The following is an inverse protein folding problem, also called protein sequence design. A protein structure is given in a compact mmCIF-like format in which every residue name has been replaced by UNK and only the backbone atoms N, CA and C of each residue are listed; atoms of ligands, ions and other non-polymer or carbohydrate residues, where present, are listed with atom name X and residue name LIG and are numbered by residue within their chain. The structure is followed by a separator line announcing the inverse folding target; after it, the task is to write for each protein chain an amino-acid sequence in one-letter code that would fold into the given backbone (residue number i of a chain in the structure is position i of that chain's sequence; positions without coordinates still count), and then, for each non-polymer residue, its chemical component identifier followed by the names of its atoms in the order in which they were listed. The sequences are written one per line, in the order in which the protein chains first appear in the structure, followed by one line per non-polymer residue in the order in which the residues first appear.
data_IF_815815046612
#
_entry.id   IF_815815046612
#
_cell.length_a   1.000
_cell.length_b   1.000
_cell.length_c   1.000
_cell.angle_alpha   90.00
_cell.angle_beta   90.00
_cell.angle_gamma   90.00
#
_symmetry.space_group_name_H-M   'P 1'
#
loop_
_entity.id
_entity.type
_entity.pdbx_description
1 polymer ?
#
# COMPACT_ATOMS: atom_id res chain seq x y z
N UNK A 1 11.71 -4.37 7.35
CA UNK A 1 12.38 -3.40 7.98
C UNK A 1 13.96 -3.74 7.94
N UNK A 2 14.71 -4.43 7.92
CA UNK A 2 15.95 -5.01 8.04
C UNK A 2 16.44 -4.65 6.59
N UNK A 3 15.66 -5.31 5.59
CA UNK A 3 15.70 -5.44 4.25
C UNK A 3 15.78 -4.04 3.20
N UNK A 4 14.28 -3.24 3.83
CA UNK A 4 14.99 -1.57 3.13
C UNK A 4 15.96 -1.13 3.93
N UNK A 5 16.51 -1.03 5.21
CA UNK A 5 17.56 -1.04 5.38
C UNK A 5 18.68 -1.17 5.02
N UNK A 6 19.04 -2.73 4.64
CA UNK A 6 19.86 -3.17 3.18
C UNK A 6 20.03 -1.98 2.19
N UNK A 7 18.69 -2.03 1.46
CA UNK A 7 18.83 -1.37 0.18
C UNK A 7 19.25 0.11 -0.01
N UNK A 8 18.87 0.82 1.30
CA UNK A 8 18.98 2.45 1.66
C UNK A 8 20.80 2.21 1.94
N UNK A 9 21.23 1.48 2.66
CA UNK A 9 22.43 1.41 2.90
C UNK A 9 23.82 1.29 1.39
N UNK A 10 23.24 0.89 0.85
CA UNK A 10 23.45 0.77 -0.90
C UNK A 10 23.79 2.00 -1.46
N UNK A 11 22.82 2.77 -0.77
CA UNK A 11 22.80 4.04 -1.69
C UNK A 11 23.17 5.13 -0.94
N UNK A 12 23.95 4.69 0.53
CA UNK A 12 24.48 5.57 1.15
C UNK A 12 25.79 5.37 1.13
N UNK A 13 26.26 4.15 0.12
CA UNK A 13 28.01 3.84 0.08
C UNK A 13 28.57 4.23 -0.70
N UNK A 14 27.41 5.38 -1.30
CA UNK A 14 28.20 6.02 -2.38
C UNK A 14 28.08 7.72 -2.00
N UNK A 15 29.07 7.98 -2.09
CA UNK A 15 29.37 9.47 -2.00
C UNK A 15 28.61 10.18 -3.16
N UNK A 16 28.12 9.94 -4.23
CA UNK A 16 27.62 10.73 -5.61
C UNK A 16 26.35 10.35 -5.68
N UNK A 17 25.22 11.14 -6.13
CA UNK A 17 24.11 9.81 -6.52
C UNK A 17 24.56 8.80 -7.75
N UNK A 18 24.03 7.75 -7.67
CA UNK A 18 24.03 6.93 -8.17
C UNK A 18 22.75 6.76 -9.08
N UNK A 19 23.48 6.15 -10.17
CA UNK A 19 22.09 5.55 -10.90
C UNK A 19 21.14 4.31 -10.74
N UNK A 20 20.18 3.81 -10.03
CA UNK A 20 19.62 2.45 -9.32
C UNK A 20 20.07 1.13 -9.95
N UNK A 21 20.31 1.41 -11.16
CA UNK A 21 20.90 0.48 -12.18
C UNK A 21 22.14 -0.43 -12.05
N UNK A 22 22.61 0.89 -11.19
CA UNK A 22 24.20 0.22 -10.75
C UNK A 22 24.71 0.17 -9.21
N UNK A 23 23.38 0.51 -8.80
CA UNK A 23 23.33 -0.11 -6.89
C UNK A 23 23.49 -1.19 -7.40
N UNK A 24 24.48 -1.94 -6.49
CA UNK A 24 25.20 -3.22 -6.07
C UNK A 24 23.78 -3.93 -4.94
N UNK A 25 23.64 -4.96 -4.90
CA UNK A 25 22.64 -5.84 -4.23
C UNK A 25 23.48 -5.95 -2.61
N UNK A 26 22.42 -6.08 -1.48
CA UNK A 26 23.49 -5.09 -0.52
C UNK A 26 24.00 -6.91 -0.40
N UNK A 27 24.39 -7.27 -0.47
CA UNK A 27 24.95 -8.68 0.07
C UNK A 27 26.31 -8.86 -0.78
N UNK A 28 26.30 -8.02 -1.64
CA UNK A 28 27.52 -7.42 -2.64
C UNK A 28 28.62 -6.18 -1.60
N UNK A 29 28.32 -5.65 -0.79
CA UNK A 29 28.82 -4.47 -0.39
C UNK A 29 30.11 -4.96 0.74
N UNK A 30 31.23 -4.69 0.22
CA UNK A 30 32.45 -4.53 0.96
C UNK A 30 32.32 -3.66 1.89
N UNK A 31 33.55 -4.13 3.05
CA UNK A 31 33.53 -3.68 4.33
C UNK A 31 34.09 -2.06 4.35
N UNK A 32 35.00 -1.40 3.29
CA UNK A 32 35.21 0.15 3.39
C UNK A 32 33.72 0.68 2.65
N UNK A 33 33.01 -0.16 1.36
CA UNK A 33 31.72 0.78 1.20
C UNK A 33 30.80 1.26 2.88
N UNK A 34 31.06 -0.38 3.53
CA UNK A 34 30.02 -0.12 4.30
C UNK A 34 30.52 0.88 6.09
N UNK A 35 31.86 1.14 6.09
CA UNK A 35 32.63 2.13 6.63
C UNK A 35 32.08 3.66 6.18
N UNK A 36 32.13 3.65 5.02
CA UNK A 36 31.93 4.77 4.34
C UNK A 36 30.49 5.25 4.28
N UNK A 37 29.40 4.24 4.36
CA UNK A 37 28.21 4.55 4.92
C UNK A 37 27.85 5.00 6.03
N UNK A 38 28.55 4.59 7.14
CA UNK A 38 28.54 5.01 8.60
C UNK A 38 29.11 6.30 8.59
N UNK A 39 29.83 6.36 8.05
CA UNK A 39 30.68 8.04 8.23
C UNK A 39 30.02 8.72 7.70
N UNK A 40 29.53 8.72 6.69
CA UNK A 40 27.84 9.65 5.67
C UNK A 40 26.37 9.60 6.69
N UNK A 41 26.65 8.95 6.97
CA UNK A 41 25.59 8.57 8.35
C UNK A 41 25.62 9.41 9.28
N UNK A 42 26.83 9.39 10.11
CA UNK A 42 27.14 9.84 11.20
C UNK A 42 27.53 11.33 11.11
N UNK A 43 28.30 11.91 10.10
CA UNK A 43 28.20 13.17 9.46
C UNK A 43 26.80 14.27 9.15
N UNK A 44 25.41 13.26 8.68
CA UNK A 44 24.48 13.43 8.61
C UNK A 44 24.04 13.98 10.53
N UNK A 45 24.33 13.26 11.25
CA UNK A 45 23.78 13.24 12.74
C UNK A 45 24.73 14.34 13.14
N UNK A 46 25.90 14.65 12.79
CA UNK A 46 27.03 15.53 13.34
C UNK A 46 26.42 17.17 13.14
N UNK A 47 25.83 17.31 12.07
CA UNK A 47 25.64 18.42 12.04
C UNK A 47 24.35 19.10 13.08
N UNK A 48 23.55 17.93 13.50
CA UNK A 48 22.78 18.07 14.43
C UNK A 48 22.90 18.61 15.76
N UNK A 49 24.06 18.71 16.10
CA UNK A 49 25.05 18.83 17.20
C UNK A 49 25.00 20.50 17.53
N UNK A 50 24.88 21.44 16.94
CA UNK A 50 24.62 22.46 17.00
C UNK A 50 23.09 23.33 16.85
N UNK A 51 22.42 22.28 16.68
CA UNK A 51 20.81 22.83 16.64
C UNK A 51 19.96 22.63 17.54
N UNK A 52 19.48 23.23 18.14
CA UNK A 52 18.90 23.90 19.38
C UNK A 52 17.65 22.45 19.79
N UNK A 53 17.02 22.54 18.46
CA UNK A 53 15.91 21.53 18.73
C UNK A 53 15.26 20.93 17.37
N UNK A 54 14.59 19.92 16.98
CA UNK A 54 14.06 19.11 15.77
C UNK A 54 13.45 19.77 14.92
N UNK A 55 12.61 21.51 15.08
CA UNK A 55 11.79 22.05 14.49
C UNK A 55 12.79 23.16 13.87
N UNK A 56 13.96 23.20 14.03
CA UNK A 56 14.76 24.49 14.14
C UNK A 56 15.59 23.79 12.13
N UNK A 57 16.27 25.04 11.67
CA UNK A 57 16.71 24.29 10.52
C UNK A 57 17.95 23.53 10.66
N UNK A 58 17.92 22.31 9.93
CA UNK A 58 18.71 21.28 10.06
C UNK A 58 18.32 20.20 11.84
N UNK A 59 17.50 20.69 12.12
CA UNK A 59 16.86 19.69 13.02
C UNK A 59 16.49 18.39 12.79
N UNK A 60 16.22 18.08 11.05
CA UNK A 60 15.47 16.85 10.61
C UNK A 60 15.92 15.08 11.56
N UNK A 61 17.28 15.46 11.52
CA UNK A 61 18.18 14.10 11.87
C UNK A 61 17.65 13.91 13.14
N UNK A 62 17.84 15.16 14.22
CA UNK A 62 17.39 15.27 15.59
C UNK A 62 16.50 14.57 15.77
N UNK A 63 15.50 15.09 14.72
CA UNK A 63 13.72 14.37 15.35
C UNK A 63 13.88 12.81 14.22
N UNK A 64 14.50 12.63 13.91
CA UNK A 64 14.78 11.30 13.64
C UNK A 64 15.32 10.10 14.56
N UNK A 65 16.08 10.98 14.96
CA UNK A 65 17.08 10.25 15.98
C UNK A 65 16.30 9.58 17.42
N UNK A 66 15.36 10.65 17.56
CA UNK A 66 13.58 10.58 18.59
C UNK A 66 13.10 9.75 18.52
N UNK A 67 12.68 9.75 16.54
CA UNK A 67 11.49 8.75 16.14
C UNK A 67 11.76 7.12 16.12
N UNK A 68 13.42 6.74 15.72
CA UNK A 68 13.93 5.99 15.78
C UNK A 68 14.76 4.87 16.79
N UNK A 69 15.58 5.83 17.39
CA UNK A 69 16.50 5.25 18.63
C UNK A 69 15.78 6.26 19.98
N UNK A 70 14.70 5.92 20.56
CA UNK A 70 14.59 6.93 21.73
C UNK A 70 15.71 6.79 22.99
N UNK A 71 16.33 6.06 23.24
CA UNK A 71 17.75 6.01 24.12
C UNK A 71 18.88 6.75 23.93
N UNK A 72 19.26 6.84 22.32
CA UNK A 72 20.47 7.36 21.88
C UNK A 72 21.19 8.64 22.10
N UNK A 73 22.25 8.43 22.77
CA UNK A 73 22.55 9.48 23.63
C UNK A 73 22.51 11.06 22.51
N UNK A 74 22.28 11.28 21.55
CA UNK A 74 22.49 12.14 21.16
C UNK A 74 21.05 13.07 21.15
N UNK A 75 19.58 12.15 21.34
CA UNK A 75 18.50 12.60 21.33
C UNK A 75 17.87 13.86 21.98
N UNK A 76 16.83 14.27 21.64
CA UNK A 76 16.00 15.93 21.87
C UNK A 76 15.76 15.63 23.92
N UNK A 77 15.94 14.12 24.47
CA UNK A 77 15.65 14.03 25.82
C UNK A 77 16.57 13.86 26.54
N UNK A 78 17.72 13.07 25.79
CA UNK A 78 19.04 12.99 26.56
C UNK A 78 20.17 13.62 26.42
N UNK A 79 20.34 14.57 25.49
CA UNK A 79 21.14 15.45 24.98
C UNK A 79 21.33 16.40 26.14
N UNK A 80 20.26 16.73 26.81
CA UNK A 80 20.20 18.09 27.91
C UNK A 80 21.14 18.16 28.42
N UNK A 81 22.00 17.73 29.25
CA UNK A 81 23.42 17.41 29.78
C UNK A 81 24.42 17.65 28.77
N UNK A 82 24.88 17.52 27.49
CA UNK A 82 25.55 16.96 26.91
C UNK A 82 26.22 18.02 26.09
N UNK A 83 27.13 19.34 26.42
CA UNK A 83 27.38 20.22 25.36
C UNK A 83 28.35 20.25 24.23
N UNK A 84 28.42 20.63 22.99
CA UNK A 84 29.80 21.04 22.30
C UNK A 84 30.27 19.65 22.10
N UNK A 85 31.54 19.46 22.07
CA UNK A 85 32.25 18.59 22.51
C UNK A 85 31.97 17.29 22.53
N UNK A 86 31.15 17.32 24.08
CA UNK A 86 31.26 15.71 24.66
C UNK A 86 29.58 14.95 24.08
N UNK A 87 28.69 16.13 23.36
CA UNK A 87 27.60 15.32 22.67
C UNK A 87 28.71 14.96 21.46
N UNK A 88 29.53 15.23 20.38
CA UNK A 88 29.86 14.69 19.18
C UNK A 88 30.93 13.28 19.78
N UNK A 89 31.62 13.32 20.72
CA UNK A 89 31.99 12.14 21.48
C UNK A 89 31.35 10.79 21.55
N UNK A 90 30.21 11.74 22.03
CA UNK A 90 28.91 10.29 22.59
C UNK A 90 28.33 10.02 21.35
N UNK A 91 27.76 11.00 20.46
CA UNK A 91 28.03 10.31 18.68
C UNK A 91 29.07 9.52 18.30
N UNK A 92 29.95 9.71 18.32
CA UNK A 92 30.51 9.25 17.82
C UNK A 92 30.89 7.43 18.54
N UNK A 93 30.98 7.29 20.00
CA UNK A 93 30.81 6.23 20.79
C UNK A 93 29.83 5.68 20.22
N UNK A 94 28.53 6.27 20.01
CA UNK A 94 27.51 5.48 19.58
C UNK A 94 27.33 4.97 18.27
N UNK A 95 27.73 5.35 17.60
CA UNK A 95 28.47 5.28 15.58
C UNK A 95 29.63 4.16 15.61
N UNK A 96 30.42 4.37 16.77
CA UNK A 96 31.11 3.03 16.20
C UNK A 96 30.90 1.44 15.63
N UNK A 97 31.50 1.34 14.97
CA UNK A 97 31.24 -0.41 14.56
C UNK A 97 32.16 -1.52 15.25
N UNK A 98 32.40 -2.17 16.37
CA UNK A 98 33.25 -2.95 16.64
C UNK A 98 33.97 -3.48 15.53
N UNK A 99 35.86 -3.52 15.76
CA UNK A 99 36.83 -4.08 14.77
C UNK A 99 35.97 -5.88 14.26
N UNK A 100 36.43 -6.32 13.30
CA UNK A 100 35.57 -7.77 12.35
C UNK A 100 36.86 -8.68 13.22
N UNK A 101 37.63 -8.54 13.89
CA UNK A 101 38.61 -9.80 14.90
C UNK A 101 38.16 -9.57 16.68
N UNK A 102 36.79 -9.37 16.71
CA UNK A 102 36.05 -9.52 18.29
C UNK A 102 35.56 -10.50 18.25
N UNK A 103 35.23 -12.10 18.04
CA UNK A 103 34.09 -12.34 17.68
C UNK A 103 33.63 -12.31 19.52
N UNK A 104 32.31 -11.96 19.50
CA UNK A 104 31.62 -12.38 20.62
C UNK A 104 30.53 -13.66 20.90
N UNK A 105 31.40 -14.90 19.84
CA UNK A 105 31.01 -16.03 20.19
C UNK A 105 29.52 -16.47 19.64
N UNK A 106 28.77 -15.14 19.18
CA UNK A 106 27.48 -15.68 18.93
C UNK A 106 27.51 -14.90 16.88
N UNK A 107 26.11 -15.72 16.76
CA UNK A 107 25.31 -15.08 15.00
C UNK A 107 24.88 -14.26 14.98
N UNK A 108 24.57 -13.33 14.06
CA UNK A 108 23.42 -12.36 13.83
C UNK A 108 22.48 -13.18 13.83
N UNK A 109 21.21 -12.16 14.64
CA UNK A 109 19.93 -13.05 14.40
C UNK A 109 19.34 -13.02 13.15
N UNK A 110 19.66 -12.34 12.10
CA UNK A 110 18.86 -11.30 10.94
C UNK A 110 19.55 -12.36 10.23
N UNK A 111 21.06 -12.04 9.62
CA UNK A 111 21.55 -13.36 8.59
C UNK A 111 22.78 -14.27 8.59
N UNK A 112 22.59 -14.65 10.63
CA UNK A 112 23.40 -15.75 10.77
C UNK A 112 25.26 -15.66 10.60
N UNK A 113 25.51 -14.52 9.82
CA UNK A 113 27.41 -14.08 10.00
C UNK A 113 27.33 -14.06 11.41
N UNK A 114 28.46 -13.83 11.75
CA UNK A 114 29.28 -13.64 13.06
C UNK A 114 29.02 -12.07 13.42
N UNK A 115 28.33 -12.22 14.63
CA UNK A 115 27.81 -10.56 15.56
C UNK A 115 29.12 -10.09 16.05
N UNK A 116 28.90 -8.80 15.71
CA UNK A 116 30.18 -8.19 16.41
C UNK A 116 29.86 -7.27 17.57
N UNK A 117 28.31 -7.74 18.33
CA UNK A 117 28.17 -6.98 19.73
C UNK A 117 26.95 -7.50 19.65
N UNK A 118 26.33 -6.94 20.98
CA UNK A 118 24.48 -7.10 20.98
C UNK A 118 24.17 -5.60 21.20
N UNK A 119 22.92 -5.36 20.99
CA UNK A 119 22.17 -4.03 20.64
C UNK A 119 20.80 -4.40 20.59
N UNK A 120 20.35 -3.27 21.95
CA UNK A 120 19.26 -2.80 22.06
C UNK A 120 18.67 -1.92 21.69
N UNK A 121 17.77 -1.05 22.79
CA UNK A 121 17.27 0.42 22.24
C UNK A 121 17.95 0.96 21.35
N UNK A 122 18.99 1.12 21.92
CA UNK A 122 19.79 1.98 21.63
C UNK A 122 20.23 2.05 19.98
N UNK A 123 20.23 1.05 19.76
CA UNK A 123 20.87 1.11 18.33
C UNK A 123 19.68 0.00 17.40
N UNK A 124 18.45 -0.38 17.61
CA UNK A 124 18.05 -1.12 17.07
C UNK A 124 16.30 -0.49 17.03
N UNK A 125 15.64 -0.29 16.53
CA UNK A 125 14.21 0.52 16.03
C UNK A 125 13.01 -0.81 16.63
N UNK A 126 12.67 -0.22 17.20
CA UNK A 126 11.00 -1.37 18.05
C UNK A 126 11.63 -2.60 19.08
N UNK A 127 12.84 -2.33 18.91
CA UNK A 127 13.77 -3.46 20.03
C UNK A 127 12.74 -2.98 21.45
N UNK A 128 12.51 -3.93 22.18
CA UNK A 128 12.26 -3.90 23.52
C UNK A 128 12.95 -3.32 24.64
N UNK A 129 12.90 -2.56 25.88
CA UNK A 129 14.36 -2.62 26.82
C UNK A 129 14.59 -4.00 27.16
N UNK A 130 15.53 -4.13 27.75
CA UNK A 130 15.97 -5.03 28.35
C UNK A 130 15.63 -5.45 29.73
N UNK A 131 15.02 -4.85 30.25
CA UNK A 131 14.27 -5.41 31.17
C UNK A 131 12.46 -6.02 30.94
N UNK A 132 12.34 -6.29 29.75
CA UNK A 132 11.10 -6.92 29.46
C UNK A 132 11.22 -8.01 28.41
N UNK A 133 12.78 -7.94 27.46
CA UNK A 133 13.44 -9.19 27.04
C UNK A 133 12.81 -10.75 27.46
N UNK A 134 12.44 -11.28 27.26
CA UNK A 134 12.59 -13.27 27.41
C UNK A 134 13.56 -13.95 26.55
N UNK A 135 13.43 -13.09 25.49
CA UNK A 135 14.71 -13.57 24.23
C UNK A 135 16.38 -12.76 24.62
N UNK A 136 16.42 -12.95 25.16
CA UNK A 136 17.83 -12.05 25.45
C UNK A 136 18.71 -13.33 26.67
N UNK A 137 19.93 -13.60 26.60
CA UNK A 137 20.34 -14.39 27.48
C UNK A 137 20.87 -13.37 28.39
N UNK A 138 20.63 -14.03 29.77
CA UNK A 138 20.44 -12.27 30.88
C UNK A 138 22.20 -12.05 30.67
N UNK A 139 22.00 -10.77 31.13
CA UNK A 139 23.26 -10.11 31.24
C UNK A 139 23.76 -9.38 29.72
N UNK A 140 23.21 -9.49 28.90
CA UNK A 140 23.02 -8.75 27.39
C UNK A 140 22.30 -7.91 26.85
N UNK A 141 22.90 -6.70 26.28
CA UNK A 141 21.93 -5.54 26.08
C UNK A 141 21.11 -5.81 24.89
N UNK A 142 21.09 -6.72 24.03
CA UNK A 142 19.81 -6.53 23.03
C UNK A 142 19.90 -8.42 21.82
N UNK A 143 19.60 -7.75 20.71
CA UNK A 143 19.80 -8.91 19.57
C UNK A 143 21.34 -8.83 19.42
N UNK A 144 21.62 -10.08 19.19
CA UNK A 144 23.40 -10.60 18.58
C UNK A 144 23.51 -10.08 16.75
N UNK A 145 23.72 -8.76 16.92
CA UNK A 145 23.96 -8.35 15.40
C UNK A 145 25.17 -8.48 14.23
N UNK A 146 25.44 -8.70 13.44
CA UNK A 146 26.42 -8.73 12.08
C UNK A 146 26.52 -6.90 12.14
N UNK A 147 27.68 -6.47 11.32
CA UNK A 147 27.96 -5.05 11.04
C UNK A 147 27.14 -4.93 10.38
N UNK A 148 26.63 -5.40 8.93
CA UNK A 148 25.77 -5.03 8.38
C UNK A 148 24.57 -5.03 8.56
N UNK A 149 23.80 -5.66 9.59
CA UNK A 149 22.43 -5.95 9.79
C UNK A 149 22.28 -4.59 10.68
N UNK A 150 23.51 -4.15 11.39
CA UNK A 150 23.43 -2.95 12.44
C UNK A 150 23.08 -1.76 11.58
N UNK A 151 24.52 -1.67 10.58
CA UNK A 151 24.24 -0.56 9.75
C UNK A 151 22.84 -0.56 8.94
N UNK A 152 22.29 -1.87 8.67
CA UNK A 152 20.97 -1.58 7.41
C UNK A 152 20.14 -0.65 8.44
N UNK A 153 19.99 -1.34 9.88
CA UNK A 153 18.86 -0.40 11.27
C UNK A 153 19.11 0.84 10.97
N UNK A 154 20.44 1.13 11.20
CA UNK A 154 21.02 2.63 11.02
C UNK A 154 20.34 3.32 9.25
N UNK A 155 20.68 2.71 8.50
CA UNK A 155 20.22 3.33 7.28
C UNK A 155 19.01 3.25 6.98
N UNK A 156 18.11 2.46 7.95
CA UNK A 156 16.72 2.58 8.04
C UNK A 156 15.57 3.70 7.57
N UNK A 157 16.44 5.32 8.55
CA UNK A 157 15.66 6.03 8.56
C UNK A 157 15.34 6.53 7.14
N UNK A 158 16.61 6.30 5.99
CA UNK A 158 17.28 6.72 4.96
C UNK A 158 15.81 6.34 3.71
N UNK A 159 15.69 5.10 3.93
CA UNK A 159 14.43 4.35 3.42
C UNK A 159 12.71 4.83 3.61
N UNK A 160 12.66 5.68 4.78
CA UNK A 160 11.55 5.66 5.24
C UNK A 160 10.87 7.22 4.92
N UNK A 161 9.86 7.26 4.26
CA UNK A 161 8.90 8.43 4.71
C UNK A 161 8.43 8.72 6.10
N UNK A 162 8.81 9.95 6.81
CA UNK A 162 8.89 10.26 8.33
C UNK A 162 8.06 11.79 8.54
N UNK A 163 7.19 11.45 9.17
CA UNK A 163 5.85 12.30 8.71
C UNK A 163 4.86 12.25 10.13
N UNK A 164 4.49 13.32 10.77
CA UNK A 164 3.53 12.92 11.71
C UNK A 164 3.49 12.37 12.65
N UNK A 165 5.04 12.18 13.58
CA UNK A 165 5.44 11.13 14.60
C UNK A 165 5.63 9.46 14.32
N UNK A 166 5.48 9.69 13.15
CA UNK A 166 5.71 7.94 12.61
C UNK A 166 6.31 7.92 11.37
N UNK A 167 7.30 6.69 11.09
CA UNK A 167 7.96 6.51 10.06
C UNK A 167 6.79 5.44 9.30
N UNK A 168 7.14 5.62 7.62
CA UNK A 168 6.14 4.38 6.87
C UNK A 168 7.48 3.95 5.58
N UNK A 169 7.45 2.93 5.38
CA UNK A 169 8.27 2.48 4.41
C UNK A 169 7.87 0.64 3.71
N UNK A 170 7.71 1.05 2.15
CA UNK A 170 7.31 0.26 1.54
C UNK A 170 8.43 -0.94 1.56
N UNK A 171 7.68 -2.52 1.69
CA UNK A 171 8.84 -3.03 1.57
C UNK A 171 8.38 -4.59 0.13
N UNK A 172 9.35 -5.39 -0.38
CA UNK A 172 8.47 -6.45 -1.17
C UNK A 172 9.78 -7.37 -0.76
N UNK A 173 9.26 -8.46 -1.35
CA UNK A 173 10.78 -9.82 -1.68
C UNK A 173 10.67 -9.56 -2.67
N UNK A 174 10.50 -8.96 -4.36
CA UNK A 174 11.03 -8.47 -5.08
C UNK A 174 11.98 -7.41 -4.88
N UNK A 175 13.36 -7.77 -4.95
CA UNK A 175 14.33 -6.99 -4.72
C UNK A 175 14.50 -6.02 -5.91
N UNK A 176 14.26 -5.90 -6.88
CA UNK A 176 14.55 -4.91 -7.96
C UNK A 176 13.22 -3.97 -7.63
N UNK A 177 12.11 -3.94 -7.21
CA UNK A 177 11.35 -3.08 -7.08
C UNK A 177 11.58 -2.27 -5.28
N UNK A 178 11.88 -3.24 -4.51
CA UNK A 178 12.71 -2.79 -3.29
C UNK A 178 13.59 -1.69 -3.27
N UNK A 179 14.89 -2.21 -4.21
CA UNK A 179 15.90 -1.24 -4.83
C UNK A 179 15.41 0.05 -4.73
N UNK A 180 14.39 0.10 -6.14
CA UNK A 180 14.33 1.34 -6.60
C UNK A 180 13.40 2.43 -6.18
N UNK A 181 12.31 1.73 -5.23
CA UNK A 181 11.50 1.99 -4.01
C UNK A 181 12.52 3.01 -3.04
N UNK A 182 13.31 1.90 -2.28
CA UNK A 182 14.51 2.57 -1.36
C UNK A 182 15.19 3.70 -1.72
N UNK A 183 15.47 3.53 -3.10
CA UNK A 183 16.47 4.72 -3.63
C UNK A 183 16.19 6.24 -3.79
N UNK A 184 14.76 5.92 -4.54
CA UNK A 184 14.10 7.19 -4.34
C UNK A 184 13.80 7.40 -3.16
N UNK A 185 13.15 7.08 -2.04
CA UNK A 185 13.07 7.15 -1.00
C UNK A 185 14.88 7.67 0.02
N UNK A 186 15.56 7.29 -0.17
CA UNK A 186 17.01 7.96 0.48
C UNK A 186 17.00 9.14 -0.01
N UNK A 187 16.85 9.48 -1.48
CA UNK A 187 17.27 10.37 -2.28
C UNK A 187 15.95 11.95 -1.53
N UNK A 188 14.53 11.31 -1.39
CA UNK A 188 13.84 12.28 -1.22
C UNK A 188 14.07 12.55 0.33
N UNK A 189 14.21 11.74 1.43
CA UNK A 189 14.58 12.25 2.29
C UNK A 189 16.02 12.94 2.92
N UNK A 190 17.20 12.66 2.05
CA UNK A 190 17.67 13.50 2.20
C UNK A 190 17.58 15.05 1.85
N UNK A 191 16.80 14.76 0.72
CA UNK A 191 16.23 16.33 0.36
C UNK A 191 15.61 17.05 1.11
N UNK A 192 14.73 15.91 2.17
CA UNK A 192 13.61 16.84 2.75
C UNK A 192 14.81 16.99 4.10
N UNK A 193 15.79 16.67 4.72
CA UNK A 193 16.92 16.73 5.14
C UNK A 193 17.55 18.09 5.77
N UNK A 194 17.70 18.46 3.92
CA UNK A 194 18.05 20.12 3.78
C UNK A 194 16.83 21.11 3.44
N UNK A 195 15.88 20.83 4.15
CA UNK A 195 14.56 22.02 3.80
C UNK A 195 14.16 22.28 4.96
N UNK A 196 13.42 23.20 5.77
CA UNK A 196 12.56 23.59 6.84
C UNK A 196 11.32 22.61 6.93
N UNK A 197 11.16 21.82 8.02
CA UNK A 197 9.88 21.32 8.16
C UNK A 197 9.14 22.30 7.67
N UNK A 198 7.98 21.78 6.31
CA UNK A 198 6.69 22.02 6.50
C UNK A 198 5.93 20.96 7.36
N UNK A 199 4.84 22.07 7.82
CA UNK A 199 3.79 20.99 8.47
C UNK A 199 3.09 20.79 7.06
N UNK A 200 2.80 19.19 6.88
CA UNK A 200 1.86 19.05 5.81
C UNK A 200 0.48 18.06 7.16
N UNK A 201 -0.86 18.77 6.81
CA UNK A 201 -1.44 18.08 7.07
C UNK A 201 -1.75 16.78 6.10
N UNK A 202 -1.43 15.64 6.75
CA UNK A 202 -2.01 14.52 6.24
C UNK A 202 -3.26 14.14 5.63
N UNK A 203 -3.85 14.20 4.99
CA UNK A 203 -5.65 13.59 4.53
C UNK A 203 -5.44 12.26 4.96
N UNK A 204 -6.59 11.31 5.12
CA UNK A 204 -6.98 10.16 5.44
C UNK A 204 -5.92 9.61 4.60
N UNK A 205 -5.35 8.42 4.82
CA UNK A 205 -5.08 7.13 4.28
C UNK A 205 -3.76 7.81 2.78
N UNK A 206 -3.13 9.00 3.31
CA UNK A 206 -2.33 9.57 2.86
C UNK A 206 -1.24 8.58 2.15
N UNK A 207 -0.34 7.68 3.49
CA UNK A 207 0.52 6.95 3.70
C UNK A 207 0.32 5.72 2.59
N UNK A 208 -0.86 4.94 2.32
CA UNK A 208 -1.26 4.25 1.43
C UNK A 208 -1.73 4.89 -0.11
N UNK A 209 -2.10 5.65 -0.29
CA UNK A 209 -1.51 6.06 -1.57
C UNK A 209 -0.20 6.64 -1.99
N UNK A 210 0.20 7.06 -1.22
CA UNK A 210 1.86 7.46 -1.24
C UNK A 210 2.54 5.69 -1.80
N UNK A 211 2.17 4.86 -1.23
CA UNK A 211 2.88 3.68 -1.43
C UNK A 211 2.37 2.85 -2.96
N UNK A 212 1.31 2.97 -2.84
CA UNK A 212 0.46 3.12 -4.81
C UNK A 212 1.06 4.05 -5.46
N UNK A 213 1.06 5.23 -4.81
CA UNK A 213 1.90 5.97 -6.41
C UNK A 213 2.95 5.75 -6.68
N UNK A 214 3.94 4.84 -5.84
CA UNK A 214 5.20 4.21 -6.07
C UNK A 214 5.16 3.14 -6.38
N UNK A 215 4.03 2.61 -6.16
CA UNK A 215 4.06 1.26 -6.91
C UNK A 215 3.54 1.41 -8.51
N UNK A 216 2.83 2.20 -8.88
CA UNK A 216 2.70 2.83 -10.49
C UNK A 216 3.55 3.26 -10.49
N UNK A 217 4.35 3.86 -10.31
CA UNK A 217 5.67 4.72 -10.80
C UNK A 217 7.05 3.59 -11.29
N UNK A 218 6.96 2.65 -10.88
CA UNK A 218 7.42 1.64 -10.79
C UNK A 218 7.49 1.27 -12.63
N UNK A 219 7.93 0.69 -13.18
CA UNK A 219 7.90 0.65 -14.95
C UNK A 219 8.28 -0.92 -15.10
N UNK A 220 8.74 -1.56 -14.10
CA UNK A 220 9.37 -2.90 -14.22
C UNK A 220 8.14 -4.32 -13.99
N UNK A 221 8.26 -5.12 -14.34
CA UNK A 221 7.11 -6.35 -13.33
C UNK A 221 7.58 -6.37 -12.09
N UNK A 222 6.38 -6.35 -10.88
CA UNK A 222 6.31 -6.63 -9.71
C UNK A 222 6.01 -8.23 -9.67
N UNK A 223 7.21 -8.78 -9.01
CA UNK A 223 6.87 -10.19 -9.15
C UNK A 223 6.18 -10.67 -7.55
N UNK A 224 6.83 -9.72 -6.42
CA UNK A 224 6.13 -10.17 -5.33
C UNK A 224 4.98 -9.37 -4.94
N UNK A 225 4.57 -9.38 -3.36
CA UNK A 225 3.51 -8.69 -2.99
C UNK A 225 4.50 -7.66 -2.40
N UNK A 226 3.65 -6.59 -2.28
CA UNK A 226 3.86 -4.78 -1.68
C UNK A 226 3.36 -4.63 -0.32
N UNK A 227 3.85 -4.55 0.53
CA UNK A 227 3.83 -3.84 2.11
C UNK A 227 4.19 -3.43 2.44
N UNK A 228 3.30 -2.24 3.13
CA UNK A 228 3.47 -0.55 3.69
C UNK A 228 3.52 -0.70 4.92
N UNK A 229 4.54 -0.94 5.68
CA UNK A 229 4.95 -0.43 7.11
C UNK A 229 4.75 1.03 7.93
N UNK A 230 3.97 0.88 8.49
CA UNK A 230 3.56 2.07 9.39
C UNK A 230 4.08 2.12 11.07
N UNK A 231 5.05 2.80 11.36
CA UNK A 231 5.80 2.27 12.89
C UNK A 231 5.81 3.99 13.63
N UNK A 232 6.09 3.88 15.02
CA UNK A 232 6.52 4.55 15.55
C UNK A 232 7.80 3.98 16.88
N UNK A 233 8.43 4.38 16.95
CA UNK A 233 9.41 4.05 18.22
C UNK A 233 9.88 4.94 19.43
N UNK A 234 8.40 5.34 20.26
CA UNK A 234 8.18 5.98 20.97
C UNK A 234 8.61 5.12 22.36
N UNK A 235 9.04 5.83 23.35
CA UNK A 235 8.89 5.07 25.02
C UNK A 235 7.55 5.17 25.52
N UNK A 236 6.81 5.98 25.29
CA UNK A 236 5.30 5.82 25.25
C UNK A 236 4.00 5.49 24.55
N UNK A 237 4.50 5.05 23.25
CA UNK A 237 3.68 4.13 22.47
C UNK A 237 4.63 3.71 20.95
N UNK A 238 4.76 2.31 21.18
CA UNK A 238 5.60 1.31 20.31
C UNK A 238 4.48 0.90 19.57
N UNK A 239 4.50 1.23 18.18
CA UNK A 239 3.09 0.64 17.31
C UNK A 239 3.87 0.13 16.26
N UNK A 240 3.68 -0.89 15.55
CA UNK A 240 4.11 -1.10 13.97
C UNK A 240 2.78 -2.10 13.78
N UNK A 241 2.32 -1.46 12.26
CA UNK A 241 1.22 -1.89 11.38
C UNK A 241 1.79 -2.06 10.15
N UNK A 242 1.42 -3.67 9.84
CA UNK A 242 1.22 -3.85 8.22
C UNK A 242 0.34 -3.62 7.38
N UNK A 243 0.51 -3.20 5.92
CA UNK A 243 -0.91 -3.03 5.01
C UNK A 243 -0.11 -3.98 4.07
N UNK A 244 -0.93 -4.84 3.75
CA UNK A 244 -0.31 -5.86 2.54
C UNK A 244 -1.49 -5.77 0.90
N UNK A 245 -0.35 -5.73 0.05
CA UNK A 245 -0.92 -5.49 -1.20
C UNK A 245 -0.97 -7.21 -1.88
N UNK A 246 -1.12 -7.96 -2.06
CA UNK A 246 -0.65 -9.55 -2.83
C UNK A 246 -0.17 -9.18 -3.88
N UNK A 247 0.34 -10.07 -4.69
CA UNK A 247 1.47 -10.11 -6.08
C UNK A 247 0.13 -9.47 -6.74
N UNK A 248 -0.96 -10.46 -7.47
CA UNK A 248 -1.51 -10.00 -8.02
C UNK A 248 -2.27 -8.49 -8.35
N UNK A 249 -2.65 -8.18 -7.02
CA UNK A 249 -3.48 -6.93 -6.54
C UNK A 249 -2.19 -5.55 -7.38
N UNK A 250 -1.41 -6.10 -6.59
CA UNK A 250 0.28 -4.82 -7.24
C UNK A 250 0.23 -4.61 -8.44
N UNK A 251 0.32 -5.44 -9.39
CA UNK A 251 0.66 -6.04 -11.06
C UNK A 251 -0.82 -5.37 -11.60
N UNK A 252 -2.05 -5.40 -11.16
CA UNK A 252 -3.10 -5.65 -11.66
C UNK A 252 -3.41 -3.53 -11.59
N UNK A 253 -3.15 -3.26 -10.65
CA UNK A 253 -3.33 -1.96 -10.44
C UNK A 253 -2.29 -0.78 -11.42
N UNK A 254 -0.65 -1.64 -11.82
CA UNK A 254 -0.15 -0.90 -12.88
C UNK A 254 -0.55 -0.82 -14.36
N UNK A 255 -1.31 -2.61 -14.46
CA UNK A 255 -1.87 -2.27 -16.08
C UNK A 255 -2.80 -1.54 -16.21
N UNK A 256 -3.53 -0.80 -15.21
CA UNK A 256 -4.41 0.13 -16.24
C UNK A 256 -4.13 1.32 -16.20
N UNK A 257 -5.01 1.93 -16.78
CA UNK A 257 -4.88 2.85 -17.15
C UNK A 257 -5.07 4.25 -16.73
N UNK A 258 -4.56 6.04 -16.46
CA UNK A 258 -4.86 6.97 -15.75
C UNK A 258 -6.34 6.99 -16.19
N UNK A 259 -6.90 6.92 -17.32
CA UNK A 259 -8.51 7.24 -17.38
C UNK A 259 -9.28 5.61 -15.80
N UNK A 260 -9.29 4.85 -16.23
CA UNK A 260 -9.48 3.52 -15.57
C UNK A 260 -9.13 3.74 -13.94
N UNK A 261 -8.24 4.05 -13.91
CA UNK A 261 -7.63 4.65 -12.77
C UNK A 261 -8.48 4.93 -11.78
N UNK A 262 -8.81 6.54 -12.37
CA UNK A 262 -9.96 7.72 -12.11
C UNK A 262 -11.26 7.64 -11.74
N UNK A 263 -11.80 6.37 -12.32
CA UNK A 263 -12.83 6.22 -12.32
C UNK A 263 -13.20 5.24 -11.19
N UNK A 264 -11.92 4.30 -11.32
CA UNK A 264 -11.88 3.66 -10.04
C UNK A 264 -11.80 4.61 -8.89
N UNK A 265 -11.14 5.88 -8.38
CA UNK A 265 -10.92 6.62 -7.61
C UNK A 265 -12.40 7.70 -7.30
N UNK A 266 -13.43 7.79 -8.84
CA UNK A 266 -14.28 8.03 -8.61
C UNK A 266 -15.52 7.64 -7.64
N UNK A 267 -15.41 6.58 -8.17
CA UNK A 267 -16.12 5.73 -7.45
C UNK A 267 -15.64 4.79 -6.03
N UNK A 268 -14.54 5.09 -5.31
CA UNK A 268 -13.91 4.99 -4.02
C UNK A 268 -14.85 6.20 -3.50
N UNK A 269 -14.76 7.51 -4.16
CA UNK A 269 -15.10 8.94 -2.73
C UNK A 269 -16.17 8.67 -2.06
N UNK A 270 -15.61 9.17 -1.08
CA UNK A 270 -16.32 9.21 0.03
C UNK A 270 -16.05 10.61 0.70
N UNK A 271 -17.53 11.04 1.45
CA UNK A 271 -17.87 13.19 1.17
C UNK A 271 -16.73 13.48 2.13
N UNK A 272 -15.55 12.74 2.67
CA UNK A 272 -14.68 13.95 3.25
C UNK A 272 -13.09 12.93 2.66
N UNK A 273 -13.08 12.33 2.08
CA UNK A 273 -11.70 11.40 1.97
C UNK A 273 -11.67 11.40 0.31
N UNK A 274 -10.95 11.97 -0.56
CA UNK A 274 -10.83 11.83 -1.81
C UNK A 274 -10.88 10.20 -2.07
N UNK A 275 -11.29 10.06 -3.21
CA UNK A 275 -11.97 8.33 -3.85
C UNK A 275 -10.49 7.67 -3.85
N UNK A 276 -9.59 8.18 -4.44
CA UNK A 276 -8.31 7.96 -4.95
C UNK A 276 -7.53 7.05 -3.33
N UNK A 277 -7.66 7.94 -2.20
CA UNK A 277 -7.25 7.58 -0.89
C UNK A 277 -7.79 6.75 -0.26
N UNK A 278 -9.40 5.99 -0.54
CA UNK A 278 -9.71 5.04 -0.32
C UNK A 278 -9.70 4.23 -1.25
N UNK A 279 -9.53 4.03 -2.10
CA UNK A 279 -8.71 2.88 -3.49
C UNK A 279 -7.51 2.36 -2.46
N UNK A 280 -6.78 3.58 -2.19
CA UNK A 280 -5.65 3.08 -2.18
C UNK A 280 -5.67 2.16 -0.77
N UNK A 281 -6.87 2.55 0.43
CA UNK A 281 -7.17 1.60 1.43
C UNK A 281 -7.82 0.36 1.02
N UNK A 282 -8.72 0.19 0.16
CA UNK A 282 -9.37 -0.47 -0.15
C UNK A 282 -8.42 -2.07 -0.98
N UNK A 283 -7.33 -1.39 -1.52
CA UNK A 283 -6.39 -2.50 -1.88
C UNK A 283 -5.15 -3.01 -1.30
N UNK A 284 -4.38 -2.20 -0.05
CA UNK A 284 -3.71 -2.35 0.66
C UNK A 284 -4.08 -3.47 2.27
N UNK A 285 -6.17 -2.85 2.35
CA UNK A 285 -6.47 -3.55 3.83
C UNK A 285 -7.74 -4.25 3.56
N UNK A 286 -8.70 -4.07 2.48
CA UNK A 286 -9.73 -4.51 1.94
C UNK A 286 -10.02 -5.18 0.71
N UNK A 287 -9.06 -5.77 0.42
CA UNK A 287 -9.25 -6.04 -1.67
C UNK A 287 -10.93 -6.38 -2.18
N UNK A 288 -11.40 -7.10 -1.31
CA UNK A 288 -12.90 -7.61 -1.03
C UNK A 288 -13.79 -6.17 -1.90
N UNK A 289 -13.72 -5.07 -0.56
CA UNK A 289 -14.06 -4.06 -0.70
C UNK A 289 -14.31 -3.09 -2.69
N UNK A 290 -13.16 -3.02 -2.95
CA UNK A 290 -12.56 -2.96 -4.47
C UNK A 290 -14.11 -2.67 -5.34
N UNK A 291 -14.57 -4.16 -5.48
CA UNK A 291 -16.45 -4.27 -6.31
C UNK A 291 -16.74 -3.85 -5.95
N UNK A 292 -17.64 -4.51 -4.32
CA UNK A 292 -18.44 -3.93 -3.56
C UNK A 292 -18.66 -2.16 -3.69
N UNK A 293 -17.49 -1.51 -3.06
CA UNK A 293 -17.52 -0.14 -3.16
C UNK A 293 -17.87 0.50 -5.00
N UNK A 294 -17.08 0.39 -5.98
CA UNK A 294 -17.45 0.45 -7.01
C UNK A 294 -19.03 -0.13 -8.11
N UNK A 295 -19.52 -1.13 -6.96
CA UNK A 295 -20.82 -1.91 -7.56
C UNK A 295 -22.32 -0.86 -7.05
N UNK A 296 -22.17 -0.47 -5.76
CA UNK A 296 -22.52 0.40 -4.80
C UNK A 296 -22.51 1.90 -5.25
N UNK A 297 -21.28 2.46 -5.97
CA UNK A 297 -21.18 3.70 -6.55
C UNK A 297 -22.19 3.65 -8.07
N UNK A 298 -22.08 2.75 -9.09
CA UNK A 298 -22.56 2.72 -9.85
C UNK A 298 -24.25 2.01 -9.90
N UNK A 299 -24.68 1.68 -8.73
CA UNK A 299 -26.12 1.74 -8.18
C UNK A 299 -26.72 2.72 -8.03
N UNK A 300 -25.67 3.98 -6.66
CA UNK A 300 -26.17 5.24 -6.47
C UNK A 300 -26.44 5.98 -7.62
N UNK A 301 -25.43 6.22 -8.57
CA UNK A 301 -25.80 6.50 -9.74
C UNK A 301 -26.96 6.50 -10.40
N UNK A 302 -27.48 5.04 -10.94
CA UNK A 302 -28.14 4.29 -11.32
C UNK A 302 -29.97 4.66 -10.66
N UNK A 303 -29.94 5.09 -9.32
CA UNK A 303 -30.88 5.33 -8.39
C UNK A 303 -31.20 6.61 -8.65
N UNK A 304 -30.12 7.29 -8.56
CA UNK A 304 -30.67 8.52 -8.43
C UNK A 304 -30.70 9.06 -9.97
N UNK A 305 -30.23 8.73 -11.16
CA UNK A 305 -30.85 8.88 -11.96
C UNK A 305 -31.78 8.21 -13.09
N UNK A 306 -32.13 7.27 -12.76
CA UNK A 306 -33.00 6.07 -13.38
C UNK A 306 -31.89 5.19 -14.38
N UNK A 307 -31.24 5.59 -14.76
CA UNK A 307 -29.94 5.03 -15.79
C UNK A 307 -28.74 4.44 -15.22
N UNK A 308 -28.21 3.59 -15.79
CA UNK A 308 -26.56 3.70 -15.62
C UNK A 308 -26.02 5.06 -15.93
N UNK A 309 -24.98 4.79 -15.30
CA UNK A 309 -24.02 5.80 -15.56
C UNK A 309 -23.02 5.84 -16.33
N UNK A 310 -22.67 6.60 -17.29
CA UNK A 310 -22.11 6.28 -18.36
C UNK A 310 -20.70 5.71 -18.52
N UNK A 311 -19.94 5.90 -17.01
CA UNK A 311 -18.86 5.32 -16.84
C UNK A 311 -19.27 3.48 -16.75
N UNK A 312 -20.01 3.25 -17.09
CA UNK A 312 -20.00 1.80 -16.55
C UNK A 312 -19.58 0.64 -17.20
N UNK A 313 -19.14 0.83 -18.08
CA UNK A 313 -18.80 -0.28 -19.39
C UNK A 313 -17.30 -0.08 -19.26
N UNK A 314 -16.48 1.02 -18.51
CA UNK A 314 -14.98 0.79 -18.27
C UNK A 314 -14.73 0.12 -16.52
N UNK A 315 -15.98 1.14 -16.13
CA UNK A 315 -15.79 0.07 -14.84
C UNK A 315 -15.81 -1.41 -14.38
N UNK A 316 -17.17 -1.80 -15.45
CA UNK A 316 -17.07 -3.27 -15.89
C UNK A 316 -16.08 -4.17 -16.09
N UNK A 317 -15.41 -3.18 -17.09
CA UNK A 317 -14.29 -3.97 -17.46
C UNK A 317 -12.94 -4.38 -16.47
N UNK A 318 -12.72 -2.77 -16.36
CA UNK A 318 -11.89 -3.01 -14.96
C UNK A 318 -12.32 -4.21 -13.76
N UNK A 319 -13.73 -4.14 -13.53
CA UNK A 319 -14.32 -4.72 -12.59
C UNK A 319 -14.11 -6.58 -12.53
N UNK A 320 -14.22 -7.24 -14.19
CA UNK A 320 -14.18 -8.38 -14.37
C UNK A 320 -12.90 -8.80 -14.20
N UNK A 321 -12.45 -7.63 -15.06
CA UNK A 321 -10.48 -7.38 -14.93
C UNK A 321 -9.86 -8.37 -13.06
N UNK A 322 -10.37 -7.34 -12.38
CA UNK A 322 -10.04 -7.49 -10.79
C UNK A 322 -10.62 -9.36 -10.43
N UNK A 323 -11.42 -9.12 -10.62
CA UNK A 323 -12.37 -10.19 -10.09
C UNK A 323 -11.53 -11.47 -10.87
N UNK A 324 -11.23 -12.04 -11.78
CA UNK A 324 -9.93 -12.75 -12.68
C UNK A 324 -9.13 -12.67 -12.10
N UNK A 325 -8.36 -11.68 -12.42
CA UNK A 325 -6.47 -11.93 -11.68
C UNK A 325 -6.42 -11.57 -10.28
N UNK A 326 -7.42 -10.71 -9.54
CA UNK A 326 -6.61 -10.54 -8.41
C UNK A 326 -7.90 -11.38 -7.10
N UNK A 327 -8.85 -11.42 -7.10
CA UNK A 327 -9.61 -11.88 -6.67
C UNK A 327 -9.38 -13.98 -7.02
N UNK A 328 -9.08 -14.37 -8.46
CA UNK A 328 -8.77 -15.23 -8.57
C UNK A 328 -10.21 -16.33 -8.81
N UNK A 329 -11.00 -15.39 -9.20
CA UNK A 329 -12.21 -16.05 -9.21
C UNK A 329 -12.27 -17.08 -10.93
N UNK A 330 -12.70 -18.09 -10.52
CA UNK A 330 -12.95 -18.80 -11.90
C UNK A 330 -13.38 -18.44 -12.99
N UNK A 331 -13.08 -18.64 -14.68
CA UNK A 331 -13.85 -17.97 -15.66
C UNK A 331 -15.34 -18.94 -15.81
N UNK A 332 -15.19 -19.92 -15.17
CA UNK A 332 -16.62 -20.50 -15.10
C UNK A 332 -17.79 -19.43 -14.62
N UNK A 333 -17.61 -19.02 -13.61
CA UNK A 333 -18.22 -18.21 -12.01
C UNK A 333 -18.19 -16.69 -12.93
N UNK A 334 -17.51 -16.17 -13.62
CA UNK A 334 -17.42 -15.04 -14.04
C UNK A 334 -18.21 -15.24 -15.53
N UNK A 335 -18.39 -16.34 -16.63
CA UNK A 335 -19.29 -16.93 -17.29
C UNK A 335 -20.68 -16.95 -16.83
N UNK A 336 -20.71 -17.70 -15.88
CA UNK A 336 -22.10 -17.96 -15.08
C UNK A 336 -23.13 -16.31 -15.06
N UNK A 337 -22.54 -15.86 -13.99
CA UNK A 337 -22.88 -14.62 -13.72
C UNK A 337 -23.08 -13.53 -14.58
N UNK A 338 -22.12 -13.27 -15.80
CA UNK A 338 -22.60 -12.67 -17.15
C UNK A 338 -23.72 -12.78 -17.82
N UNK A 339 -23.75 -14.00 -17.82
CA UNK A 339 -25.26 -15.05 -18.72
C UNK A 339 -26.25 -14.84 -18.13
N UNK A 340 -26.24 -14.64 -16.71
CA UNK A 340 -27.31 -14.37 -15.74
C UNK A 340 -27.16 -12.88 -16.07
N UNK A 341 -26.47 -11.79 -15.74
CA UNK A 341 -26.82 -10.61 -16.14
C UNK A 341 -27.34 -9.88 -17.47
N UNK A 342 -27.18 -10.78 -18.41
CA UNK A 342 -27.43 -10.24 -19.85
C UNK A 342 -28.78 -10.90 -20.02
N UNK A 343 -29.21 -11.98 -19.42
CA UNK A 343 -30.64 -12.37 -19.38
C UNK A 343 -31.58 -11.09 -18.63
N UNK A 344 -31.04 -10.50 -17.65
CA UNK A 344 -31.86 -9.47 -16.66
C UNK A 344 -31.78 -8.66 -17.56
N UNK A 345 -30.88 -8.00 -17.79
CA UNK A 345 -30.96 -6.77 -19.15
C UNK A 345 -31.57 -7.02 -19.92
N UNK A 346 -31.94 -7.83 -20.69
CA UNK A 346 -32.92 -8.38 -21.96
C UNK A 346 -34.19 -8.21 -21.32
N UNK A 347 -34.62 -8.56 -20.30
CA UNK A 347 -35.84 -8.62 -19.28
C UNK A 347 -36.28 -7.26 -18.63
N UNK A 348 -35.22 -6.60 -18.64
CA UNK A 348 -35.82 -5.10 -18.01
C UNK A 348 -35.79 -4.47 -19.10
N UNK A 349 -35.06 -4.62 -20.40
CA UNK A 349 -35.10 -3.91 -21.28
C UNK A 349 -36.32 -3.80 -22.13
N UNK A 350 -37.10 -4.78 -21.66
CA UNK A 350 -38.56 -5.38 -22.75
C UNK A 350 -39.68 -4.35 -22.13
N UNK A 351 -39.54 -3.43 -21.07
CA UNK A 351 -40.46 -2.61 -20.90
C UNK A 351 -40.16 -1.05 -21.70
N UNK A 352 -41.63 -0.80 -21.96
CA UNK A 352 -41.22 0.79 -22.62
C UNK A 352 -40.61 2.13 -21.85
N UNK A 353 -40.89 2.02 -20.18
CA UNK A 353 -40.78 2.32 -18.97
C UNK A 353 -39.79 1.47 -18.47
N UNK A 354 -38.80 2.69 -17.91
CA UNK A 354 -37.98 2.31 -16.58
C UNK A 354 -38.16 1.41 -15.43
N UNK A 355 -39.86 0.77 -15.53
CA UNK A 355 -40.08 -0.22 -14.17
C UNK A 355 -39.66 -0.92 -13.94
N UNK A 356 -39.81 -2.06 -14.81
CA UNK A 356 -39.13 -3.10 -15.26
C UNK A 356 -37.65 -3.14 -14.15
N UNK A 357 -36.81 -1.83 -14.63
CA UNK A 357 -35.11 -1.74 -14.53
C UNK A 357 -35.18 -0.90 -12.45
N UNK A 358 -36.53 -0.28 -12.70
CA UNK A 358 -36.68 0.33 -10.49
C UNK A 358 -37.03 -1.09 -10.24
N UNK A 359 -37.63 -1.92 -10.66
CA UNK A 359 -38.06 -3.07 -10.08
C UNK A 359 -36.98 -4.22 -9.70
N UNK A 360 -36.09 -4.25 -10.51
CA UNK A 360 -34.59 -4.66 -10.31
C UNK A 360 -33.82 -4.08 -9.28
N UNK A 361 -33.64 -2.73 -9.07
CA UNK A 361 -32.47 -1.78 -8.32
C UNK A 361 -33.83 -2.37 -7.08
N UNK A 362 -35.16 -2.20 -6.68
CA UNK A 362 -35.46 -2.22 -5.46
C UNK A 362 -35.37 -3.52 -4.74
N UNK A 363 -35.34 -4.69 -5.46
CA UNK A 363 -35.15 -5.70 -5.81
C UNK A 363 -33.62 -6.21 -4.99
N UNK A 364 -32.64 -5.70 -5.71
CA UNK A 364 -31.32 -5.85 -5.17
C UNK A 364 -31.53 -5.69 -3.56
N UNK A 365 -31.75 -4.59 -3.38
CA UNK A 365 -31.33 -3.63 -2.22
C UNK A 365 -31.46 -4.93 -0.77
N UNK A 366 -32.56 -5.73 -0.88
CA UNK A 366 -32.61 -6.95 0.18
C UNK A 366 -32.47 -8.19 -0.57
N UNK A 367 -31.71 -8.92 0.45
CA UNK A 367 -31.32 -10.19 -0.49
C UNK A 367 -32.51 -11.35 -0.55
N UNK A 368 -33.70 -11.31 0.28
CA UNK A 368 -34.76 -12.14 0.05
C UNK A 368 -35.72 -11.73 -1.09
N UNK A 369 -36.02 -10.11 -1.06
CA UNK A 369 -36.18 -9.97 -2.48
C UNK A 369 -35.77 -9.53 -3.72
N UNK A 370 -34.14 -9.98 -3.60
CA UNK A 370 -33.78 -10.47 -4.96
C UNK A 370 -33.92 -11.70 -5.36
N UNK A 371 -34.32 -12.97 -4.06
CA UNK A 371 -34.53 -14.31 -4.54
C UNK A 371 -35.73 -14.40 -4.92
N UNK A 372 -36.88 -13.58 -4.21
CA UNK A 372 -38.16 -13.68 -5.07
C UNK A 372 -38.34 -13.19 -6.11
N UNK A 373 -37.55 -12.08 -6.40
CA UNK A 373 -37.88 -11.40 -7.96
C UNK A 373 -37.54 -12.47 -8.55
N UNK A 374 -36.26 -13.03 -8.85
CA UNK A 374 -35.65 -13.66 -9.61
C UNK A 374 -36.63 -15.20 -9.89
N UNK A 375 -37.06 -15.28 -8.49
CA UNK A 375 -38.11 -17.11 -8.58
C UNK A 375 -39.32 -16.85 -9.38
N UNK A 376 -39.68 -15.06 -9.31
CA UNK A 376 -40.61 -15.12 -10.32
C UNK A 376 -40.41 -14.81 -11.84
N UNK A 377 -39.12 -14.21 -11.86
CA UNK A 377 -39.04 -14.55 -13.20
C UNK A 377 -38.67 -15.98 -14.15
N UNK A 378 -38.16 -16.68 -13.16
CA UNK A 378 -37.60 -18.14 -13.26
C UNK A 378 -39.25 -18.63 -13.75
N UNK A 379 -39.91 -18.63 -12.94
CA UNK A 379 -41.55 -19.31 -13.02
C UNK A 379 -42.17 -18.57 -14.15
N UNK A 380 -42.49 -17.52 -14.17
CA UNK A 380 -42.90 -16.65 -15.81
C UNK A 380 -42.16 -17.35 -16.90
N UNK A 381 -41.12 -17.14 -17.23
CA UNK A 381 -40.47 -17.84 -18.04
C UNK A 381 -40.40 -19.26 -18.62
N UNK A 382 -40.62 -19.64 -17.44
CA UNK A 382 -41.32 -21.71 -17.70
C UNK A 382 -42.48 -21.44 -18.06
N UNK A 383 -43.36 -20.99 -17.74
CA UNK A 383 -44.61 -21.11 -17.76
C UNK A 383 -45.17 -19.97 -18.93
N UNK A 384 -44.43 -19.15 -19.51
CA UNK A 384 -45.28 -18.24 -20.69
C UNK A 384 -44.31 -17.86 -22.01
N UNK A 385 -43.54 -18.51 -21.50
CA UNK A 385 -42.65 -18.53 -22.80
C UNK A 385 -41.70 -19.64 -23.57
N UNK A 386 -41.45 -19.91 -24.87
CA UNK A 386 -41.01 -21.06 -25.04
C UNK A 386 -39.28 -20.98 -25.69
N UNK A 387 -39.23 -19.87 -24.54
CA UNK A 387 -37.47 -20.20 -24.48
C UNK A 387 -36.97 -21.48 -23.81
N UNK A 388 -35.91 -22.15 -24.82
CA UNK A 388 -35.64 -23.39 -23.74
C UNK A 388 -34.52 -23.30 -22.84
N UNK A 389 -33.56 -21.84 -22.60
CA UNK A 389 -33.36 -22.12 -21.68
C UNK A 389 -33.56 -21.16 -20.45
N UNK A 390 -33.65 -22.04 -19.19
CA UNK A 390 -33.84 -21.46 -17.37
C UNK A 390 -33.58 -19.78 -17.52
N UNK A 391 -34.71 -19.20 -16.47
CA UNK A 391 -33.86 -17.47 -16.55
C UNK A 391 -32.66 -17.23 -15.52
N UNK A 392 -32.81 -18.68 -14.58
CA UNK A 392 -31.66 -18.71 -14.02
C UNK A 392 -30.83 -20.40 -13.80
N UNK A 393 -30.34 -20.63 -13.76
CA UNK A 393 -29.87 -21.90 -13.16
C UNK A 393 -29.46 -22.53 -12.06
N UNK A 394 -29.68 -23.68 -11.79
CA UNK A 394 -29.25 -24.35 -9.97
C UNK A 394 -27.55 -23.99 -9.83
N UNK A 395 -26.66 -23.66 -10.99
CA UNK A 395 -24.93 -23.24 -10.86
C UNK A 395 -25.03 -22.28 -10.47
N UNK A 396 -26.20 -20.82 -11.03
CA UNK A 396 -26.16 -19.58 -10.34
C UNK A 396 -26.54 -19.34 -9.55
N UNK A 397 -27.76 -20.35 -9.25
CA UNK A 397 -28.44 -19.67 -7.93
C UNK A 397 -27.65 -20.25 -7.21
N UNK A 398 -26.53 -20.93 -6.76
CA UNK A 398 -25.87 -21.81 -5.73
C UNK A 398 -24.64 -20.35 -5.58
N UNK A 399 -23.94 -19.72 -6.61
CA UNK A 399 -23.15 -18.68 -7.15
C UNK A 399 -23.41 -17.05 -6.18
N UNK A 400 -24.99 -16.91 -6.20
CA UNK A 400 -25.67 -15.83 -5.52
C UNK A 400 -26.52 -16.02 -4.55
N UNK A 401 -26.43 -17.57 -3.76
CA UNK A 401 -27.28 -17.65 -2.57
C UNK A 401 -26.97 -18.65 -1.44
N UNK A 402 -25.83 -19.91 -1.78
CA UNK A 402 -25.74 -21.04 -1.57
C UNK A 402 -24.70 -19.85 0.18
N UNK A 403 -24.11 -21.04 1.10
CA UNK A 403 -23.52 -19.72 2.13
C UNK A 403 -22.01 -19.55 2.20
N UNK A 404 -21.71 -19.45 0.97
CA UNK A 404 -19.68 -19.43 1.18
C UNK A 404 -19.56 -17.98 0.68
N UNK A 405 -18.02 -17.82 1.78
CA UNK A 405 -17.53 -16.41 1.64
C UNK A 405 -17.49 -15.42 0.55
N UNK A 406 -17.59 -15.79 -0.90
CA UNK A 406 -17.82 -15.34 -1.72
C UNK A 406 -19.45 -14.99 -2.55
N UNK A 407 -20.30 -14.88 -1.77
CA UNK A 407 -21.84 -14.41 -2.06
C UNK A 407 -21.51 -13.33 -2.53
N UNK A 408 -21.45 -12.18 -1.84
CA UNK A 408 -21.51 -10.84 -1.66
C UNK A 408 -20.76 -10.27 -2.80
N UNK A 409 -19.80 -10.77 -3.51
CA UNK A 409 -18.88 -10.38 -4.37
C UNK A 409 -19.71 -11.35 -5.63
N UNK A 410 -20.08 -12.07 -5.84
CA UNK A 410 -20.86 -12.67 -7.40
C UNK A 410 -22.30 -11.75 -7.32
N UNK A 411 -22.75 -11.09 -6.48
CA UNK A 411 -23.85 -10.46 -6.61
C UNK A 411 -23.71 -8.87 -6.66
N UNK A 412 -22.47 -8.51 -6.28
CA UNK A 412 -21.73 -7.11 -6.81
C UNK A 412 -21.52 -7.21 -8.51
N UNK A 413 -21.03 -8.65 -8.85
CA UNK A 413 -20.63 -8.49 -10.34
C UNK A 413 -22.03 -8.84 -11.03
N UNK A 414 -22.77 -9.39 -10.40
CA UNK A 414 -24.10 -9.50 -11.47
C UNK A 414 -24.82 -7.87 -11.45
N UNK A 415 -24.68 -6.99 -10.96
CA UNK A 415 -24.93 -6.15 -10.72
C UNK A 415 -24.52 -5.21 -11.55
N UNK A 416 -23.40 -5.27 -11.65
CA UNK A 416 -22.17 -4.59 -12.47
C UNK A 416 -22.52 -5.19 -13.97
N UNK A 417 -22.56 -6.46 -14.14
CA UNK A 417 -23.04 -6.81 -15.34
C UNK A 417 -24.23 -6.11 -16.12
N UNK A 418 -24.80 -6.21 -15.47
CA UNK A 418 -26.94 -5.91 -15.70
C UNK A 418 -26.66 -4.67 -15.97
N UNK A 419 -26.00 -3.67 -15.37
CA UNK A 419 -25.88 -2.28 -16.22
C UNK A 419 -25.01 -1.94 -16.91
N UNK A 420 -24.22 -2.52 -17.27
CA UNK A 420 -23.18 -2.96 -18.60
C UNK A 420 -23.79 -3.42 -19.79
N UNK A 421 -24.76 -4.61 -20.01
CA UNK A 421 -25.52 -4.91 -20.92
C UNK A 421 -26.72 -4.39 -21.29
N UNK A 422 -27.33 -3.32 -20.20
CA UNK A 422 -28.13 -2.60 -20.72
C UNK A 422 -27.60 -1.36 -21.15
N UNK A 423 -26.37 -0.85 -21.19
CA UNK A 423 -26.16 0.55 -21.93
C UNK A 423 -25.65 -0.40 -23.16
N UNK A 424 -25.34 -1.62 -23.51
CA UNK A 424 -24.99 -2.32 -24.67
C UNK A 424 -26.26 -2.76 -25.48
N UNK A 425 -27.39 -2.54 -24.81
CA UNK A 425 -28.25 -3.19 -26.12
C UNK A 425 -29.00 -1.80 -26.10
N UNK A 426 -29.42 -0.72 -25.33
CA UNK A 426 -30.14 0.10 -26.34
C UNK A 426 -29.40 1.42 -25.88
N UNK A 427 -29.38 2.57 -27.02
CA UNK A 427 -28.92 3.79 -26.85
C UNK A 427 -29.57 4.32 -25.55
N UNK A 428 -30.79 4.34 -25.33
CA UNK A 428 -31.72 5.24 -24.29
C UNK A 428 -30.60 4.70 -23.25
N UNK A 429 -30.47 3.75 -22.87
CA UNK A 429 -29.80 3.26 -21.08
C UNK A 429 -28.33 4.07 -21.31
N UNK A 430 -28.14 5.08 -21.89
CA UNK A 430 -26.74 5.63 -22.13
C UNK A 430 -26.70 7.11 -21.45
N UNK A 431 -26.67 7.01 -20.31
CA UNK A 431 -26.56 8.79 -19.58
C UNK A 431 -25.72 9.44 -20.60
N UNK A 432 -25.79 10.83 -20.38
CA UNK A 432 -25.20 11.67 -21.28
C UNK A 432 -23.78 11.54 -20.53
N UNK A 433 -22.38 12.16 -21.36
CA UNK A 433 -21.35 12.10 -21.05
C UNK A 433 -20.82 12.30 -19.61
N UNK A 434 -19.82 11.46 -19.56
CA UNK A 434 -19.60 11.44 -17.96
C UNK A 434 -18.83 12.48 -17.38
N UNK A 435 -19.19 13.28 -16.49
CA UNK A 435 -18.51 14.58 -16.02
C UNK A 435 -16.88 13.92 -16.20
N UNK A 436 -16.32 15.34 -16.37
CA UNK A 436 -14.85 15.04 -16.41
C UNK A 436 -13.93 14.67 -14.92
N UNK A 437 -13.24 14.02 -15.23
CA UNK A 437 -12.24 13.25 -14.17
C UNK A 437 -11.95 14.11 -13.50
N UNK A 438 -12.11 14.48 -11.83
CA UNK A 438 -11.19 15.81 -11.29
C UNK A 438 -9.61 15.01 -10.47
N UNK A 439 -9.16 15.88 -10.82
CA UNK A 439 -7.31 15.86 -10.48
C UNK A 439 -7.12 14.83 -9.25
N UNK A 440 -8.33 15.45 -8.18
CA UNK A 440 -8.51 14.62 -7.13
C UNK A 440 -9.10 12.95 -7.27
N UNK A 441 -9.43 12.44 -8.66
CA UNK A 441 -10.19 11.25 -8.34
C UNK A 441 -8.60 10.66 -9.19
N UNK A 442 -7.73 11.18 -10.02
CA UNK A 442 -6.66 10.36 -10.56
C UNK A 442 -5.53 9.62 -9.48
N UNK A 443 -5.17 8.65 -9.48
CA UNK A 443 -3.55 8.25 -8.89
C UNK A 443 -2.42 8.91 -9.86
N UNK A 444 -1.51 9.67 -9.06
CA UNK A 444 -0.46 9.93 -9.17
C UNK A 444 0.49 9.31 -9.41
N UNK A 445 1.22 8.80 -10.36
CA UNK A 445 2.33 8.26 -10.73
C UNK A 445 3.76 8.95 -10.64
N UNK A 446 4.02 8.41 -9.29
CA UNK A 446 5.92 8.61 -8.77
C UNK A 446 6.77 8.32 -10.22
N UNK A 447 7.73 9.35 -10.75
CA UNK A 447 8.49 8.95 -12.09
C UNK A 447 9.40 8.53 -11.25
N UNK A 448 9.19 7.60 -10.52
CA UNK A 448 10.83 6.99 -10.01
C UNK A 448 11.55 6.88 -10.91
N UNK A 449 11.50 6.41 -12.13
CA UNK A 449 12.99 6.24 -13.19
C UNK A 449 13.23 7.96 -13.64
N UNK A 450 12.68 8.57 -13.59
CA UNK A 450 12.77 10.12 -13.68
C UNK A 450 14.28 10.36 -12.93
N UNK A 451 13.77 10.34 -11.61
CA UNK A 451 14.00 10.20 -10.26
C UNK A 451 15.15 9.56 -9.65
N UNK A 452 14.99 8.37 -10.34
CA UNK A 452 16.45 7.80 -9.95
C UNK A 452 17.63 7.49 -11.17
N UNK A 453 17.33 8.20 -12.36
CA UNK A 453 18.47 8.49 -13.53
C UNK A 453 18.48 9.81 -13.58
N UNK A 454 18.51 10.98 -12.83
CA UNK A 454 19.15 12.23 -12.15
C UNK A 454 20.29 11.44 -11.23
#
# INVERSE_FOLDING_TARGET
MQRIGAFALTSLAHQRSVRTKHLKHPEQLTPDELRAANENMTADLERTTRVADSKAPGGFWLGVSYLFWPNCPINTTNRKSLVGAQLQEKLHEWRRIPERDVPIGAHCVLCDHAACGYFGKTGVPLAESASYRNTTIPGHDGMALCRGCLLSLYALPYGCEIGGGRATALHSWDDDFLRAVTTFQVRRTRKRALTPFSGTTMYAYARQLAGLSRLRGYEETVTEGVELLVFTNSNKEQDLRSHTMNQPSSEWIRTLTRKQTGLLGRAHRWEKVPGRSVLARNLFDYPDRVLQTTARHLMACADDSGMPPASTPELAEVCSSYAEKVLMVPDADLRHIDGLAQRIAHHVNRADDNTEFKKFLQARRKLSTLRTWLQNQAIHRTLRTDEAEPFITEYQWRLLFDADDQVFFHRDLLVIGVLNHLHELDPKWRAAEPEPLADEDHLLDDDLDAENNQ
#
